data_IF_659200484106
#
_entry.id   IF_659200484106
#
_cell.length_a   1.000
_cell.length_b   1.000
_cell.length_c   1.000
_cell.angle_alpha   90.00
_cell.angle_beta   90.00
_cell.angle_gamma   90.00
#
_symmetry.space_group_name_H-M   'P 1'
#
loop_
_entity.id
_entity.type
_entity.pdbx_description
1 polymer ?
#
# COMPACT_ATOMS: atom_id res chain seq x y z
N UNK A 1 -0.16 2.87 -1.81
CA UNK A 1 0.02 3.32 -0.64
C UNK A 1 -1.58 2.79 0.03
N UNK A 2 -1.79 2.75 1.36
CA UNK A 2 -3.30 2.44 1.79
C UNK A 2 -4.36 3.50 1.83
N UNK A 3 -5.81 3.27 1.83
CA UNK A 3 -7.09 3.79 1.92
C UNK A 3 -6.44 4.94 3.77
N UNK A 4 -5.97 6.41 3.64
CA UNK A 4 -6.43 6.64 4.76
C UNK A 4 -6.98 8.03 4.49
N UNK A 5 -8.50 7.91 4.30
CA UNK A 5 -8.73 9.09 4.42
C UNK A 5 -8.54 9.83 3.00
N UNK A 6 -9.03 11.34 3.65
CA UNK A 6 -8.68 12.34 2.88
C UNK A 6 -7.05 12.68 2.32
N UNK A 7 -6.55 12.75 3.63
CA UNK A 7 -4.84 13.03 3.07
C UNK A 7 -4.34 11.78 2.01
N UNK A 8 -4.84 10.59 2.06
CA UNK A 8 -4.43 9.87 1.16
C UNK A 8 -4.95 10.12 -0.40
N UNK A 9 -5.96 10.71 -0.42
CA UNK A 9 -6.54 11.53 -1.76
C UNK A 9 -5.65 12.24 -2.17
N UNK A 10 -5.18 13.59 -1.55
CA UNK A 10 -4.60 14.24 -2.41
C UNK A 10 -2.73 13.78 -2.60
N UNK A 11 -2.16 13.10 -1.79
CA UNK A 11 -1.33 12.43 -2.31
C UNK A 11 -1.30 11.37 -3.60
N UNK A 12 -2.81 10.57 -3.62
CA UNK A 12 -2.91 9.99 -5.04
C UNK A 12 -2.97 10.70 -6.14
N UNK A 13 -3.94 12.13 -6.01
CA UNK A 13 -3.80 13.23 -6.87
C UNK A 13 -2.46 13.30 -7.42
N UNK A 14 -1.81 13.90 -6.53
CA UNK A 14 -0.83 14.36 -6.58
C UNK A 14 0.41 13.40 -7.71
N UNK A 15 0.62 12.64 -7.26
CA UNK A 15 1.38 11.29 -7.78
C UNK A 15 0.47 11.09 -9.11
N UNK A 16 -0.64 10.50 -9.44
CA UNK A 16 -1.12 10.75 -10.98
C UNK A 16 -1.03 12.25 -11.75
N UNK A 17 -0.57 13.10 -11.54
CA UNK A 17 -0.44 13.97 -11.53
C UNK A 17 0.94 14.08 -12.55
N UNK A 18 2.16 13.75 -11.46
CA UNK A 18 3.15 13.46 -11.87
C UNK A 18 3.49 12.11 -12.96
N UNK A 19 2.44 11.41 -13.66
CA UNK A 19 2.19 10.36 -14.56
C UNK A 19 2.59 9.23 -13.61
N UNK A 20 2.40 8.97 -12.46
CA UNK A 20 3.37 7.60 -11.53
C UNK A 20 2.06 6.91 -11.12
N UNK A 21 2.01 5.68 -11.53
CA UNK A 21 1.06 4.55 -11.52
C UNK A 21 0.95 4.38 -9.50
N UNK A 22 -0.35 4.43 -9.05
CA UNK A 22 -1.00 4.37 -8.50
C UNK A 22 -2.02 3.51 -7.72
N UNK A 23 -1.34 3.29 -6.71
CA UNK A 23 -2.76 2.00 -6.33
C UNK A 23 -2.84 2.16 -4.61
N UNK A 24 -4.20 2.08 -4.30
CA UNK A 24 -4.66 2.52 -3.21
C UNK A 24 -4.89 1.02 -2.84
N UNK A 25 -4.60 0.53 -1.92
CA UNK A 25 -4.98 -0.56 -1.19
C UNK A 25 -5.84 -0.84 0.18
N UNK A 26 -7.11 -1.57 -0.11
CA UNK A 26 -7.83 -1.47 1.36
C UNK A 26 -6.85 -1.80 2.82
N UNK A 27 -6.72 -1.07 3.92
CA UNK A 27 -5.95 -1.09 4.64
C UNK A 27 -6.44 -2.06 5.76
N UNK A 28 -7.69 -2.92 5.32
CA UNK A 28 -7.94 -4.16 6.29
C UNK A 28 -7.14 -5.66 5.65
N UNK A 29 -6.58 -5.49 4.23
CA UNK A 29 -5.94 -5.99 3.44
C UNK A 29 -4.68 -6.44 4.01
N UNK A 30 -3.73 -5.38 3.47
CA UNK A 30 -2.32 -4.79 4.16
C UNK A 30 -2.09 -5.15 5.61
N UNK A 31 -3.29 -4.64 6.47
CA UNK A 31 -2.80 -5.10 8.13
C UNK A 31 -2.66 -6.36 7.96
N UNK A 32 -4.02 -7.57 7.39
CA UNK A 32 -3.78 -8.82 7.57
C UNK A 32 -2.30 -9.41 6.54
N UNK A 33 -1.82 -9.15 6.14
CA UNK A 33 -0.47 -8.67 5.38
C UNK A 33 0.57 -8.89 5.75
N UNK A 34 0.02 -7.78 6.50
CA UNK A 34 1.70 -7.32 7.65
C UNK A 34 1.86 -8.63 8.52
N UNK A 35 0.70 -9.07 9.21
CA UNK A 35 0.62 -10.00 10.29
C UNK A 35 1.28 -11.34 9.56
N UNK A 36 0.94 -11.61 8.25
CA UNK A 36 1.03 -12.55 7.67
C UNK A 36 2.87 -12.68 7.91
N UNK A 37 3.50 -11.54 7.77
CA UNK A 37 4.61 -11.41 6.99
C UNK A 37 5.66 -10.90 8.69
N UNK A 38 4.79 -11.36 10.02
CA UNK A 38 5.73 -11.07 11.49
C UNK A 38 5.86 -10.46 11.52
N UNK A 39 5.57 -8.55 11.25
CA UNK A 39 6.06 -7.43 11.23
C UNK A 39 5.99 -7.21 12.50
N UNK A 40 7.05 -6.92 13.81
CA UNK A 40 6.86 -6.78 14.99
C UNK A 40 6.46 -5.50 15.34
N UNK A 41 7.37 -4.66 14.06
CA UNK A 41 7.97 -3.68 14.56
C UNK A 41 7.00 -2.17 13.57
N UNK A 42 6.12 -1.59 14.90
CA UNK A 42 5.16 -1.04 14.13
C UNK A 42 5.78 0.71 13.51
N UNK A 43 6.45 0.89 12.90
CA UNK A 43 6.87 2.28 12.54
C UNK A 43 6.33 2.62 10.83
N UNK A 44 6.25 3.60 10.52
CA UNK A 44 5.80 4.10 9.42
C UNK A 44 6.55 3.49 7.50
N UNK A 45 8.11 3.00 8.46
CA UNK A 45 9.17 2.65 7.03
C UNK A 45 8.39 0.90 6.80
N UNK A 46 8.49 1.04 8.46
CA UNK A 46 7.94 -0.95 8.16
C UNK A 46 6.41 -0.98 7.35
N UNK A 47 5.59 -0.15 7.82
CA UNK A 47 4.41 -0.32 7.20
C UNK A 47 4.34 0.20 5.75
N UNK A 48 5.05 0.91 5.09
CA UNK A 48 4.98 1.43 4.15
C UNK A 48 5.86 -0.19 3.28
N UNK A 49 6.57 -0.01 3.81
CA UNK A 49 7.29 -1.43 3.07
C UNK A 49 6.20 -2.46 3.17
N UNK A 50 5.77 -2.79 3.77
CA UNK A 50 4.58 -4.02 3.56
C UNK A 50 3.49 -3.92 2.53
N UNK A 51 3.09 -2.37 2.98
CA UNK A 51 1.88 -2.01 1.25
C UNK A 51 2.58 -2.36 0.66
N UNK A 52 3.84 -1.76 0.03
CA UNK A 52 4.23 -2.16 -0.90
C UNK A 52 4.97 -3.44 -1.57
N UNK A 53 5.01 -4.57 -0.71
CA UNK A 53 4.96 -6.01 -1.16
C UNK A 53 3.90 -6.54 -1.47
N UNK A 54 2.94 -6.09 -0.38
CA UNK A 54 1.30 -6.49 -0.65
C UNK A 54 0.90 -6.19 -1.89
N UNK A 55 1.11 -4.77 -2.82
CA UNK A 55 0.69 -4.22 -3.49
C UNK A 55 1.69 -5.05 -4.97
N UNK A 56 2.73 -5.30 -5.12
CA UNK A 56 3.43 -6.24 -6.03
C UNK A 56 3.04 -7.52 -5.72
N UNK A 57 2.54 -8.18 -4.44
CA UNK A 57 2.06 -9.37 -4.77
C UNK A 57 0.87 -9.55 -5.72
N UNK A 58 -0.44 -8.58 -5.72
CA UNK A 58 -2.06 -8.52 -5.97
C UNK A 58 -1.22 -8.02 -7.65
N UNK A 59 -0.37 -7.17 -8.01
CA UNK A 59 -0.02 -6.87 -9.24
C UNK A 59 0.22 -8.39 -10.15
N UNK A 60 1.49 -9.03 -9.81
CA UNK A 60 1.56 -10.00 -10.13
C UNK A 60 0.82 -11.53 -10.28
N UNK A 61 0.07 -11.61 -9.54
CA UNK A 61 -0.99 -12.06 -9.18
C UNK A 61 -2.49 -11.82 -10.23
N UNK A 62 -2.86 -10.64 -10.59
CA UNK A 62 -3.94 -9.80 -11.59
C UNK A 62 -2.89 -10.39 -12.68
N UNK A 63 -2.18 -10.13 -13.16
CA UNK A 63 -1.34 -9.90 -14.62
C UNK A 63 -0.52 -11.28 -14.98
N UNK A 64 -0.62 -12.06 -14.26
CA UNK A 64 -0.43 -13.42 -14.34
C UNK A 64 -1.07 -14.23 -14.73
#
# INVERSE_FOLDING_TARGET
MEATGIYGVMLAKYLHQLDQRVIVANPIKTNAFAKMEMVRNKTDKADAQSIARYCMHIIEETFA
#
